data_IF_531311823159
#
_entry.id   IF_531311823159
#
_cell.length_a   1.000
_cell.length_b   1.000
_cell.length_c   1.000
_cell.angle_alpha   90.00
_cell.angle_beta   90.00
_cell.angle_gamma   90.00
#
_symmetry.space_group_name_H-M   'P 1'
#
loop_
_entity.id
_entity.type
_entity.pdbx_description
1 polymer ?
#
# COMPACT_ATOMS: atom_id res chain seq x y z
N UNK A 1 -23.66 3.74 2.03
CA UNK A 1 -24.05 2.54 2.37
C UNK A 1 -25.73 1.78 1.91
N UNK A 2 -25.40 1.34 1.01
CA UNK A 2 -27.14 0.38 0.86
C UNK A 2 -27.16 -0.50 1.79
N UNK A 3 -28.04 -0.68 2.64
CA UNK A 3 -28.83 -1.69 3.23
C UNK A 3 -28.73 -2.92 2.79
N UNK A 4 -27.97 -3.81 3.47
CA UNK A 4 -27.83 -5.55 3.48
C UNK A 4 -29.25 -5.81 3.63
N UNK A 5 -30.22 -5.83 2.31
CA UNK A 5 -31.74 -6.74 2.59
C UNK A 5 -31.60 -7.76 2.74
N UNK A 6 -30.50 -8.80 2.61
CA UNK A 6 -30.87 -10.17 3.15
C UNK A 6 -29.59 -10.72 4.39
N UNK A 7 -30.37 -11.13 5.68
CA UNK A 7 -29.00 -11.38 6.48
C UNK A 7 -28.74 -12.58 6.34
N UNK A 8 -27.04 -13.43 6.82
CA UNK A 8 -27.35 -14.55 6.48
C UNK A 8 -26.99 -14.67 8.07
N UNK A 9 -27.04 -15.76 9.09
CA UNK A 9 -26.35 -15.93 10.02
C UNK A 9 -25.32 -16.99 10.43
N UNK A 10 -24.49 -16.93 10.84
CA UNK A 10 -23.51 -18.07 11.03
C UNK A 10 -23.19 -18.79 11.81
N UNK A 11 -23.16 -19.85 12.82
CA UNK A 11 -22.45 -20.08 13.84
C UNK A 11 -21.29 -20.69 13.54
N UNK A 12 -20.55 -20.48 14.81
CA UNK A 12 -19.34 -20.59 14.39
C UNK A 12 -18.50 -21.61 15.84
N UNK A 13 -17.83 -22.83 16.17
CA UNK A 13 -17.10 -22.77 17.01
C UNK A 13 -16.10 -21.99 17.66
N UNK A 14 -15.82 -21.78 18.73
CA UNK A 14 -14.82 -20.66 19.51
C UNK A 14 -13.48 -21.16 18.06
N UNK A 15 -12.64 -22.23 18.18
CA UNK A 15 -11.92 -22.39 17.23
C UNK A 15 -11.53 -21.31 15.70
N UNK A 16 -12.97 -21.12 14.89
CA UNK A 16 -13.46 -20.81 13.67
C UNK A 16 -13.70 -19.35 14.21
N UNK A 17 -14.23 -19.03 15.15
CA UNK A 17 -14.39 -17.55 15.29
C UNK A 17 -13.06 -16.67 15.94
N UNK A 18 -11.97 -17.72 16.35
CA UNK A 18 -10.69 -17.03 16.12
C UNK A 18 -9.92 -17.33 15.06
N UNK A 19 -9.97 -18.45 14.54
CA UNK A 19 -9.34 -18.16 12.77
C UNK A 19 -9.89 -17.10 12.30
N UNK A 20 -11.28 -16.87 11.92
CA UNK A 20 -11.65 -15.64 11.20
C UNK A 20 -11.27 -14.17 11.87
N UNK A 21 -11.17 -14.37 13.34
CA UNK A 21 -10.69 -12.87 13.51
C UNK A 21 -9.03 -12.78 12.95
N UNK A 22 -7.88 -13.58 12.89
CA UNK A 22 -6.99 -14.02 12.54
C UNK A 22 -6.66 -13.33 11.12
N UNK A 23 -7.67 -14.49 10.13
CA UNK A 23 -7.49 -13.82 9.11
C UNK A 23 -8.47 -12.38 8.49
N UNK A 24 -9.35 -11.85 9.56
CA UNK A 24 -9.23 -10.14 9.14
C UNK A 24 -8.91 -9.36 9.73
N UNK A 25 -7.98 -9.90 10.92
CA UNK A 25 -6.22 -9.15 11.27
C UNK A 25 -5.36 -8.97 9.86
N UNK A 26 -5.00 -9.92 9.95
CA UNK A 26 -4.06 -10.96 8.39
C UNK A 26 -4.57 -9.36 6.58
N UNK A 27 -5.75 -9.87 6.75
CA UNK A 27 -5.99 -9.14 5.76
C UNK A 27 -6.53 -7.72 5.58
N UNK A 28 -6.63 -7.24 7.00
CA UNK A 28 -7.14 -5.59 6.92
C UNK A 28 -8.94 -5.45 6.34
N UNK A 29 -9.84 -6.44 6.86
CA UNK A 29 -11.33 -6.74 6.47
C UNK A 29 -12.01 -6.93 7.58
N UNK A 30 -13.26 -5.96 7.77
CA UNK A 30 -13.86 -6.91 8.88
C UNK A 30 -14.26 -8.18 8.41
N UNK A 31 -14.85 -8.93 10.01
CA UNK A 31 -15.00 -10.16 9.44
C UNK A 31 -16.09 -10.67 8.79
N UNK A 32 -17.17 -9.40 9.04
CA UNK A 32 -18.07 -9.90 7.68
C UNK A 32 -17.54 -10.08 5.70
N UNK A 33 -17.00 -8.97 5.52
CA UNK A 33 -16.24 -8.72 4.60
C UNK A 33 -15.53 -10.12 4.21
N UNK A 34 -14.82 -10.72 5.19
CA UNK A 34 -13.55 -12.13 5.08
C UNK A 34 -14.99 -13.65 4.93
N UNK A 35 -15.70 -12.70 5.87
CA UNK A 35 -17.29 -14.23 5.83
C UNK A 35 -17.72 -14.07 4.51
N UNK A 36 -18.18 -13.27 3.79
CA UNK A 36 -18.69 -12.44 2.52
C UNK A 36 -17.76 -13.75 1.46
N UNK A 37 -16.58 -12.97 1.64
CA UNK A 37 -15.39 -13.55 0.35
C UNK A 37 -15.35 -14.97 0.72
N UNK A 38 -15.27 -15.62 1.74
CA UNK A 38 -15.21 -17.16 1.93
C UNK A 38 -16.47 -17.77 1.42
N UNK A 39 -17.60 -16.72 1.38
CA UNK A 39 -19.04 -17.81 1.02
C UNK A 39 -18.69 -17.59 -0.37
N UNK A 40 -18.39 -16.41 -0.92
CA UNK A 40 -18.35 -16.00 -2.86
C UNK A 40 -17.01 -16.67 -3.14
N UNK A 41 -16.02 -17.57 -2.58
CA UNK A 41 -14.88 -17.73 -3.36
C UNK A 41 -14.32 -16.98 -3.66
N UNK A 42 -14.05 -15.30 -3.31
CA UNK A 42 -13.58 -14.51 -3.91
C UNK A 42 -12.48 -14.22 -2.89
N UNK A 43 -11.16 -13.56 -3.38
CA UNK A 43 -9.85 -13.86 -2.80
C UNK A 43 -9.57 -12.90 -1.45
N UNK A 44 -9.02 -13.49 -0.69
CA UNK A 44 -8.68 -13.12 1.30
C UNK A 44 -7.17 -12.34 0.86
N UNK A 45 -7.47 -10.83 0.90
CA UNK A 45 -5.66 -10.43 0.54
C UNK A 45 -5.08 -10.84 1.63
N UNK A 46 -3.97 -11.13 1.15
CA UNK A 46 -2.47 -11.52 2.44
C UNK A 46 -2.51 -10.74 3.33
N UNK A 47 -1.48 -10.41 4.39
CA UNK A 47 -0.90 -9.15 4.88
C UNK A 47 0.52 -8.94 4.26
N UNK A 48 1.19 -9.92 2.98
CA UNK A 48 2.04 -9.37 2.01
C UNK A 48 1.20 -8.82 1.32
N UNK A 49 0.55 -8.91 0.29
CA UNK A 49 -0.23 -8.20 -0.71
C UNK A 49 -0.70 -7.06 0.05
N UNK A 50 -1.08 -6.57 0.97
CA UNK A 50 -1.21 -5.57 1.45
C UNK A 50 -0.39 -4.31 1.34
N UNK A 51 1.20 -5.08 2.21
CA UNK A 51 2.22 -4.33 2.24
C UNK A 51 2.71 -3.82 0.49
N UNK A 52 2.42 -4.51 -0.43
CA UNK A 52 2.86 -4.75 -1.39
C UNK A 52 2.35 -3.34 -2.13
N UNK A 53 1.02 -3.36 -1.89
CA UNK A 53 0.39 -1.88 -2.14
C UNK A 53 0.44 -0.79 -1.39
N UNK A 54 1.11 -0.70 -0.15
CA UNK A 54 1.23 -0.17 0.45
C UNK A 54 2.75 0.77 0.12
N UNK A 55 3.49 -0.03 -0.73
CA UNK A 55 4.84 0.36 -0.90
C UNK A 55 4.66 0.86 -2.47
N UNK A 56 3.70 0.24 -3.14
CA UNK A 56 3.27 0.93 -4.66
C UNK A 56 3.20 2.62 -4.04
N UNK A 57 2.20 2.52 -3.27
CA UNK A 57 1.54 3.98 -3.14
C UNK A 57 2.81 5.02 -2.40
N UNK A 58 3.70 4.51 -1.59
CA UNK A 58 4.71 5.08 -1.45
C UNK A 58 5.83 5.57 -2.13
N UNK A 59 6.05 4.69 -3.54
CA UNK A 59 6.92 4.92 -4.65
C UNK A 59 6.13 5.94 -5.34
N UNK A 60 4.74 5.62 -5.56
CA UNK A 60 4.27 6.96 -6.27
C UNK A 60 4.34 8.29 -5.41
N UNK A 61 4.34 8.58 -4.32
CA UNK A 61 4.42 9.79 -3.45
C UNK A 61 5.63 10.18 -3.91
N UNK A 62 6.64 9.36 -4.07
CA UNK A 62 8.02 10.10 -4.26
C UNK A 62 8.61 10.50 -5.23
N UNK A 63 7.72 9.69 -6.41
CA UNK A 63 8.05 10.23 -7.59
C UNK A 63 6.68 11.37 -7.78
N UNK A 64 6.08 11.66 -7.19
CA UNK A 64 4.62 12.93 -7.58
C UNK A 64 5.71 13.88 -6.76
N UNK A 65 6.71 13.66 -5.93
CA UNK A 65 7.09 14.92 -5.10
C UNK A 65 8.69 15.14 -5.78
N UNK A 66 9.55 14.13 -6.59
CA UNK A 66 10.46 14.09 -7.62
C UNK A 66 9.88 15.02 -8.87
N UNK A 67 8.91 14.70 -9.50
CA UNK A 67 8.33 14.99 -11.08
C UNK A 67 8.06 16.50 -10.46
N UNK A 68 7.28 16.71 -9.15
CA UNK A 68 7.28 18.72 -8.74
C UNK A 68 8.76 19.29 -8.63
N UNK A 69 9.70 18.14 -7.83
CA UNK A 69 11.34 19.23 -8.19
C UNK A 69 11.70 19.54 -9.04
N UNK A 70 11.65 18.40 -10.17
CA UNK A 70 11.67 18.37 -11.64
C UNK A 70 11.32 20.18 -12.12
N UNK A 71 10.16 19.90 -12.39
CA UNK A 71 9.46 20.83 -12.93
C UNK A 71 9.72 22.24 -12.32
N UNK A 72 10.41 22.43 -11.00
CA UNK A 72 10.27 23.65 -10.46
C UNK A 72 11.85 23.87 -10.56
N UNK A 73 12.73 23.01 -11.44
CA UNK A 73 14.09 23.40 -11.46
C UNK A 73 13.99 23.99 -13.13
N UNK A 74 13.10 23.46 -14.12
CA UNK A 74 12.84 23.59 -15.11
C UNK A 74 12.26 24.60 -15.50
N UNK A 75 11.39 25.15 -14.73
CA UNK A 75 10.78 26.42 -14.56
C UNK A 75 10.99 27.43 -14.04
N UNK A 76 11.79 27.33 -13.44
CA UNK A 76 12.48 28.28 -12.30
C UNK A 76 13.64 28.75 -13.71
N UNK A 77 13.66 30.31 -13.50
CA UNK A 77 14.71 31.04 -13.53
C UNK A 77 15.67 30.84 -12.39
N UNK A 78 15.85 29.79 -12.01
CA UNK A 78 16.39 29.50 -10.66
C UNK A 78 18.23 29.58 -10.47
N UNK A 79 18.28 30.09 -9.71
CA UNK A 79 20.29 30.69 -9.41
C UNK A 79 21.12 29.52 -9.15
N UNK A 80 21.77 28.54 -9.97
CA UNK A 80 22.25 27.62 -9.58
C UNK A 80 22.70 26.78 -8.25
N UNK A 81 22.62 27.67 -7.42
CA UNK A 81 22.55 26.89 -6.03
C UNK A 81 21.32 26.01 -6.12
N UNK A 82 20.24 26.69 -6.12
CA UNK A 82 18.60 26.18 -6.05
C UNK A 82 18.52 25.07 -7.13
N UNK A 83 19.14 24.78 -8.58
CA UNK A 83 19.33 23.60 -8.90
C UNK A 83 19.99 22.76 -8.41
N UNK A 84 21.22 22.89 -7.64
CA UNK A 84 21.97 21.67 -7.43
C UNK A 84 21.40 21.17 -5.33
N UNK A 85 20.59 21.81 -4.88
CA UNK A 85 20.33 21.75 -4.05
C UNK A 85 19.01 20.55 -4.34
N UNK A 86 17.66 20.87 -5.11
CA UNK A 86 17.40 20.16 -6.47
C UNK A 86 17.70 19.21 -6.52
N UNK A 87 18.91 18.66 -6.90
CA UNK A 87 19.61 17.93 -7.59
C UNK A 87 20.14 16.96 -6.57
N UNK A 88 20.59 16.96 -5.64
CA UNK A 88 21.18 16.26 -4.21
C UNK A 88 19.85 15.77 -3.74
N UNK A 89 18.43 16.28 -3.64
CA UNK A 89 17.14 15.88 -2.95
C UNK A 89 16.90 14.54 -3.89
N UNK A 90 17.15 14.16 -5.56
CA UNK A 90 16.82 14.08 -6.41
C UNK A 90 17.85 13.07 -6.45
N UNK A 91 18.77 13.04 -5.82
CA UNK A 91 19.97 12.06 -6.14
C UNK A 91 19.65 11.08 -4.78
N UNK A 92 19.25 11.57 -3.47
CA UNK A 92 19.35 11.25 -2.13
C UNK A 92 17.86 10.03 -2.55
N UNK A 93 16.68 10.49 -3.01
CA UNK A 93 15.65 9.56 -3.01
C UNK A 93 15.54 8.76 -4.03
N UNK A 94 16.78 8.91 -5.29
CA UNK A 94 17.10 7.67 -6.10
C UNK A 94 17.63 6.65 -4.80
N UNK A 95 18.53 6.53 -4.28
CA UNK A 95 19.11 5.87 -3.65
C UNK A 95 18.35 5.04 -2.83
N UNK A 96 17.67 5.90 -1.88
CA UNK A 96 16.20 5.50 -0.87
C UNK A 96 14.93 4.66 -2.00
N UNK A 97 15.12 4.44 -3.38
CA UNK A 97 14.06 4.01 -4.27
C UNK A 97 14.67 2.53 -4.33
N UNK A 98 16.19 2.96 -5.17
CA UNK A 98 16.63 1.74 -4.99
C UNK A 98 16.91 0.65 -3.94
N UNK A 99 16.84 0.95 -2.67
CA UNK A 99 17.04 0.39 -1.75
C UNK A 99 15.52 -0.23 -1.68
N UNK A 100 14.77 0.27 -1.38
CA UNK A 100 13.07 -0.25 -1.65
C UNK A 100 13.19 -1.32 -2.26
N UNK A 101 13.65 -0.56 -3.39
CA UNK A 101 13.36 -2.11 -4.52
C UNK A 101 14.15 -3.36 -4.62
N UNK A 102 15.46 -2.92 -3.91
CA UNK A 102 16.17 -4.23 -3.43
C UNK A 102 15.97 -5.53 -2.38
N UNK A 103 15.28 -4.28 -1.50
CA UNK A 103 14.20 -5.16 -0.20
C UNK A 103 13.24 -5.95 -0.83
N UNK A 104 12.34 -5.16 -1.52
CA UNK A 104 11.49 -6.07 -2.65
C UNK A 104 11.48 -7.37 -3.14
N UNK A 105 12.62 -7.29 -4.19
CA UNK A 105 13.46 -8.43 -5.19
C UNK A 105 14.10 -9.28 -4.31
N UNK A 106 14.35 -8.77 -2.90
CA UNK A 106 15.40 -10.47 -1.97
C UNK A 106 14.09 -10.75 -1.25
N UNK A 107 12.88 -10.26 -0.98
CA UNK A 107 11.78 -11.11 0.01
C UNK A 107 10.90 -11.62 -1.39
N UNK A 108 11.13 -11.46 -2.42
CA UNK A 108 10.39 -12.63 -3.29
C UNK A 108 11.28 -14.10 -3.40
#
# INVERSE_FOLDING_TARGET
>A
MGDLKHRITVRLTDAHAVHLDNLAGASGLTRNEVMRRLLFSTEIPSARARQEVQDILRIQREQNRLGGLLKKALTARAEKAELRRTLIEVERNGVELRRVLAHLVRSR
#
